data_IF_994441094476
#
_entry.id   IF_994441094476
#
_cell.length_a   1.000
_cell.length_b   1.000
_cell.length_c   1.000
_cell.angle_alpha   90.00
_cell.angle_beta   90.00
_cell.angle_gamma   90.00
#
_symmetry.space_group_name_H-M   'P 1'
#
loop_
_entity.id
_entity.type
_entity.pdbx_description
1 polymer ?
#
# COMPACT_ATOMS: atom_id res chain seq x y z
N UNK A 1 11.34 17.73 -25.17
CA UNK A 1 10.56 18.77 -24.21
C UNK A 1 9.23 18.08 -24.32
N UNK A 2 8.46 17.38 -24.77
CA UNK A 2 7.14 17.38 -24.80
C UNK A 2 6.95 15.26 -24.01
N UNK A 3 7.84 15.06 -23.90
CA UNK A 3 8.12 13.48 -23.75
C UNK A 3 8.28 13.16 -22.18
N UNK A 4 8.45 14.26 -21.50
CA UNK A 4 8.35 14.28 -19.73
C UNK A 4 7.18 15.02 -19.16
N UNK A 5 6.34 14.47 -18.30
CA UNK A 5 4.97 14.99 -17.88
C UNK A 5 5.31 15.02 -17.06
N UNK A 6 4.43 16.90 -17.20
CA UNK A 6 4.40 17.48 -16.00
C UNK A 6 4.03 16.88 -14.75
N UNK A 7 4.60 17.41 -13.24
CA UNK A 7 4.17 17.29 -11.53
C UNK A 7 3.14 16.91 -11.64
N UNK A 8 1.95 17.78 -12.05
CA UNK A 8 0.61 17.58 -11.96
C UNK A 8 0.42 16.27 -12.58
N UNK A 9 0.80 15.79 -14.08
CA UNK A 9 0.47 14.33 -14.82
C UNK A 9 1.24 13.45 -13.41
N UNK A 10 2.14 13.51 -13.14
CA UNK A 10 3.06 12.41 -12.18
C UNK A 10 1.78 12.23 -11.24
N UNK A 11 1.69 13.32 -10.58
CA UNK A 11 0.93 13.69 -9.27
C UNK A 11 -0.60 12.79 -9.20
N UNK A 12 -0.93 12.92 -10.52
CA UNK A 12 -2.33 12.33 -10.78
C UNK A 12 -1.58 10.47 -11.43
N UNK A 13 -1.28 10.29 -11.93
CA UNK A 13 -0.50 9.01 -12.34
C UNK A 13 -0.24 8.46 -10.90
N UNK A 14 0.60 8.52 -9.66
CA UNK A 14 0.45 8.37 -8.62
C UNK A 14 -0.46 8.10 -7.93
N UNK A 15 -1.54 9.27 -7.72
CA UNK A 15 -3.05 8.79 -7.01
C UNK A 15 -3.74 7.68 -7.52
N UNK A 16 -3.64 7.67 -9.04
CA UNK A 16 -3.94 6.17 -9.80
C UNK A 16 -3.77 5.34 -9.11
N UNK A 17 -2.57 4.93 -9.36
CA UNK A 17 -1.60 3.71 -9.27
C UNK A 17 -1.62 3.50 -7.29
N UNK A 18 -2.18 4.44 -6.74
CA UNK A 18 -2.49 4.24 -5.10
C UNK A 18 -3.26 3.51 -4.91
N UNK A 19 -4.72 3.77 -5.91
CA UNK A 19 -5.96 3.12 -5.59
C UNK A 19 -5.98 2.31 -6.24
N UNK A 20 -5.44 1.69 -7.29
CA UNK A 20 -5.27 0.59 -7.93
C UNK A 20 -4.97 -0.48 -6.94
N UNK A 21 -3.52 0.01 -6.47
CA UNK A 21 -2.57 -1.05 -5.39
C UNK A 21 -3.47 -1.50 -4.31
N UNK A 22 -4.41 -0.14 -3.87
CA UNK A 22 -4.92 -0.53 -2.50
C UNK A 22 -6.21 -1.53 -2.61
N UNK A 23 -6.69 -1.79 -3.75
CA UNK A 23 -7.64 -2.48 -4.60
C UNK A 23 -7.21 -3.71 -4.57
N UNK A 24 -5.99 -3.86 -5.24
CA UNK A 24 -5.35 -4.95 -5.27
C UNK A 24 -4.95 -6.04 -3.95
N UNK A 25 -4.42 -5.15 -2.84
CA UNK A 25 -3.89 -5.28 -2.11
C UNK A 25 -5.38 -6.50 -1.23
N UNK A 26 -6.22 -5.30 -0.94
CA UNK A 26 -7.51 -5.65 -0.54
C UNK A 26 -8.06 -6.89 -0.95
N UNK A 27 -8.39 -7.13 -2.13
CA UNK A 27 -8.25 -8.48 -2.87
C UNK A 27 -7.44 -9.26 -2.58
N UNK A 28 -6.42 -8.95 -2.41
CA UNK A 28 -5.74 -10.21 -2.18
C UNK A 28 -5.35 -10.88 -0.52
N UNK A 29 -5.52 -10.00 -0.03
CA UNK A 29 -6.03 -10.17 1.78
C UNK A 29 -7.60 -10.98 2.64
N UNK A 30 -8.64 -10.55 1.36
CA UNK A 30 -9.74 -11.01 1.43
C UNK A 30 -9.84 -12.92 1.14
N UNK A 31 -8.48 -13.57 -0.24
CA UNK A 31 -8.08 -14.47 -0.29
C UNK A 31 -6.55 -15.27 0.52
N UNK A 32 -6.73 -14.66 1.57
CA UNK A 32 -5.44 -15.17 2.51
C UNK A 32 -5.69 -16.38 3.03
N UNK A 33 -4.71 -17.56 3.24
CA UNK A 33 -5.13 -18.62 3.73
C UNK A 33 -5.53 -18.88 5.10
N UNK A 34 -5.64 -17.94 5.91
CA UNK A 34 -5.65 -18.46 7.23
C UNK A 34 -5.40 -16.70 7.35
N UNK A 35 -5.27 -16.34 8.86
CA UNK A 35 -4.87 -15.04 9.64
C UNK A 35 -4.16 -14.01 9.11
N UNK A 36 -5.02 -13.00 9.57
CA UNK A 36 -4.10 -11.82 8.67
C UNK A 36 -3.85 -10.54 10.20
N UNK A 37 -2.62 -10.88 10.14
CA UNK A 37 -2.06 -10.31 11.90
C UNK A 37 -1.50 -8.60 10.96
N UNK A 38 -1.76 -7.41 12.19
CA UNK A 38 -1.64 -5.93 11.45
C UNK A 38 -0.31 -5.76 12.42
N UNK A 39 0.60 -5.32 12.09
CA UNK A 39 1.29 -4.60 13.08
C UNK A 39 1.26 -2.93 12.49
N UNK A 40 1.42 -1.79 13.73
CA UNK A 40 0.88 -0.36 13.96
C UNK A 40 2.71 0.31 14.28
N UNK A 41 3.10 1.00 13.48
CA UNK A 41 4.29 1.71 13.88
C UNK A 41 3.80 2.67 14.25
N UNK A 42 3.95 3.72 15.48
CA UNK A 42 3.43 4.97 15.62
C UNK A 42 5.02 5.48 16.16
N UNK A 43 4.92 6.85 15.49
CA UNK A 43 5.87 7.69 15.59
C UNK A 43 5.70 9.23 15.49
N UNK A 44 6.28 9.99 16.07
CA UNK A 44 6.35 11.37 15.89
C UNK A 44 7.90 12.08 15.45
N UNK A 45 7.73 13.39 15.00
CA UNK A 45 8.74 13.71 13.98
C UNK A 45 9.46 15.04 14.96
N UNK A 46 10.22 15.26 14.83
CA UNK A 46 10.74 16.88 15.72
C UNK A 46 9.76 17.87 15.88
N UNK A 47 8.57 18.21 14.95
CA UNK A 47 7.60 19.03 15.28
C UNK A 47 6.48 17.87 15.70
N UNK A 48 6.64 17.19 16.50
CA UNK A 48 5.23 16.46 17.27
C UNK A 48 4.35 15.89 15.96
N UNK A 49 4.26 16.21 15.00
CA UNK A 49 3.57 15.50 14.17
C UNK A 49 3.62 13.96 14.54
N UNK A 50 2.74 13.39 14.47
CA UNK A 50 1.88 11.58 14.87
C UNK A 50 2.39 11.35 13.37
N UNK A 51 2.45 10.09 13.16
CA UNK A 51 2.27 8.95 12.06
C UNK A 51 2.15 7.67 12.57
N UNK A 52 1.50 7.03 11.20
CA UNK A 52 1.02 5.94 11.84
C UNK A 52 0.93 5.00 10.73
N UNK A 53 2.18 3.80 10.57
CA UNK A 53 2.06 2.95 9.60
C UNK A 53 1.65 1.50 9.91
N UNK A 54 0.85 1.19 9.25
CA UNK A 54 0.06 0.05 9.03
C UNK A 54 0.93 -1.27 8.23
N UNK A 55 1.36 -2.25 8.37
CA UNK A 55 0.95 -3.19 7.65
C UNK A 55 0.68 -5.17 7.85
N UNK A 56 0.19 -5.65 7.06
CA UNK A 56 -0.62 -6.48 7.08
C UNK A 56 -0.05 -7.66 6.58
N UNK A 57 0.47 -8.93 7.45
CA UNK A 57 0.98 -9.74 6.88
C UNK A 57 -0.28 -11.10 7.25
N UNK A 58 0.01 -11.75 6.16
CA UNK A 58 -0.73 -12.92 5.70
C UNK A 58 -0.01 -13.83 4.95
N UNK A 59 -0.62 -15.18 4.86
CA UNK A 59 -0.36 -16.04 4.14
C UNK A 59 -1.17 -16.25 2.61
N UNK A 60 -0.25 -16.75 1.66
CA UNK A 60 -1.11 -16.90 0.43
C UNK A 60 -0.59 -18.53 -0.17
N UNK A 61 -1.46 -19.48 -0.13
CA UNK A 61 -1.41 -20.76 -0.95
C UNK A 61 -0.91 -20.35 -2.33
N UNK A 62 0.34 -20.79 -2.43
CA UNK A 62 0.99 -21.34 -3.94
C UNK A 62 1.07 -22.58 -3.98
N UNK A 63 -0.12 -22.54 -5.09
CA UNK A 63 -0.40 -24.05 -6.08
C UNK A 63 1.44 -24.50 -6.40
N UNK A 64 2.29 -25.27 -5.00
CA UNK A 64 2.61 -26.22 -5.27
C UNK A 64 1.91 -27.44 -5.91
N UNK A 65 2.03 -27.90 -6.63
CA UNK A 65 1.09 -29.02 -6.94
C UNK A 65 1.42 -31.04 -5.72
#
# INVERSE_FOLDING_TARGET
DSDIPHRTKLTELIKEASIREKESIAKELQNSAGRISFTSDMWSNTTLKGFMAITAHYMLRTHTG
#
